data_IF_328127256896
#
_entry.id   IF_328127256896
#
_cell.length_a   1.000
_cell.length_b   1.000
_cell.length_c   1.000
_cell.angle_alpha   90.00
_cell.angle_beta   90.00
_cell.angle_gamma   90.00
#
_symmetry.space_group_name_H-M   'P 1'
#
loop_
_entity.id
_entity.type
_entity.pdbx_description
1 polymer ?
#
# COMPACT_ATOMS: atom_id res chain seq x y z
N UNK A 1 4.36 -14.58 6.42
CA UNK A 1 2.76 -14.02 5.93
C UNK A 1 2.54 -13.96 4.99
N UNK A 2 1.18 -14.20 4.41
CA UNK A 2 1.15 -13.93 2.71
C UNK A 2 -0.68 -12.81 2.69
N UNK A 3 -1.13 -12.88 3.89
CA UNK A 3 -1.94 -12.05 3.68
C UNK A 3 -2.04 -10.77 4.71
N UNK A 4 -1.74 -9.38 4.65
CA UNK A 4 -1.89 -8.31 5.55
C UNK A 4 -3.13 -7.59 5.67
N UNK A 5 -3.94 -7.38 6.40
CA UNK A 5 -5.32 -6.73 6.74
C UNK A 5 -4.85 -5.60 7.73
N UNK A 6 -4.69 -4.05 7.10
CA UNK A 6 -4.17 -3.01 8.04
C UNK A 6 -5.69 -2.30 7.76
N UNK A 7 -6.85 -2.45 6.98
CA UNK A 7 -8.14 -1.43 6.39
C UNK A 7 -8.46 -1.27 7.72
N UNK A 8 -9.47 0.11 7.70
CA UNK A 8 -9.74 0.54 8.83
C UNK A 8 -9.06 1.10 10.21
N UNK A 9 -7.95 0.97 9.54
CA UNK A 9 -7.20 2.20 10.77
C UNK A 9 -7.14 3.85 10.38
N UNK A 10 -5.95 4.17 11.41
CA UNK A 10 -5.66 5.85 11.56
C UNK A 10 -4.58 5.68 10.64
N UNK A 11 -3.50 4.73 9.89
CA UNK A 11 -2.27 4.45 9.21
C UNK A 11 -2.11 6.16 8.64
N UNK A 12 -1.15 6.68 8.58
CA UNK A 12 -0.78 8.28 8.11
C UNK A 12 0.42 7.45 6.95
N UNK A 13 1.35 6.56 7.60
CA UNK A 13 2.43 5.63 6.79
C UNK A 13 2.58 4.12 7.09
N UNK A 14 3.35 3.57 6.22
CA UNK A 14 3.25 2.40 6.57
C UNK A 14 5.38 2.38 6.97
N UNK A 15 5.23 1.48 7.41
CA UNK A 15 6.74 1.21 8.09
C UNK A 15 7.35 0.48 6.57
N UNK A 16 8.99 0.73 6.77
CA UNK A 16 9.66 0.28 5.29
C UNK A 16 9.92 -1.30 6.16
N UNK A 17 9.68 -1.59 7.05
CA UNK A 17 9.53 -3.02 7.43
C UNK A 17 8.68 -3.89 6.61
N UNK A 18 7.48 -3.41 5.79
CA UNK A 18 6.55 -4.37 5.28
C UNK A 18 7.40 -5.17 3.94
N UNK A 19 8.21 -4.42 3.43
CA UNK A 19 9.41 -4.97 2.33
C UNK A 19 10.23 -6.18 2.59
N UNK A 20 10.17 -6.23 4.08
CA UNK A 20 10.80 -7.59 4.95
C UNK A 20 9.82 -9.05 4.94
N UNK A 21 8.57 -8.71 4.57
CA UNK A 21 7.46 -9.79 4.40
C UNK A 21 7.66 -10.37 3.04
N UNK A 22 8.60 -10.70 2.28
CA UNK A 22 8.55 -11.68 1.04
C UNK A 22 7.87 -12.30 0.46
N UNK A 23 6.83 -13.08 1.50
CA UNK A 23 6.00 -13.80 1.57
C UNK A 23 4.59 -13.28 0.84
N UNK A 24 4.54 -12.01 1.05
CA UNK A 24 3.46 -10.87 1.07
C UNK A 24 2.69 -10.55 -0.22
N UNK A 25 1.22 -12.00 -0.18
CA UNK A 25 0.46 -11.38 -1.43
C UNK A 25 -0.61 -10.25 -1.76
N UNK A 26 -1.16 -10.27 -0.46
CA UNK A 26 -2.03 -9.12 -0.34
C UNK A 26 -2.30 -8.07 0.62
N UNK A 27 -2.08 -7.08 0.22
CA UNK A 27 -1.80 -5.84 1.75
C UNK A 27 -3.35 -5.11 1.34
N UNK A 28 -4.00 -5.05 2.25
CA UNK A 28 -5.16 -4.40 2.33
C UNK A 28 -4.83 -3.29 3.44
N UNK A 29 -5.40 -2.09 2.79
CA UNK A 29 -4.57 -0.74 3.48
C UNK A 29 -6.31 0.21 2.98
N UNK A 30 -7.32 -0.23 2.74
CA UNK A 30 -8.66 0.81 2.71
C UNK A 30 -9.19 0.94 4.03
N UNK A 31 -9.19 2.50 3.85
CA UNK A 31 -10.11 3.48 4.47
C UNK A 31 -8.80 3.62 6.03
N UNK A 32 -7.69 4.20 5.50
CA UNK A 32 -6.39 4.65 6.09
C UNK A 32 -6.61 6.49 5.85
N UNK A 33 -5.76 6.63 6.39
CA UNK A 33 -5.22 8.12 5.91
C UNK A 33 -4.03 8.44 5.29
N UNK A 34 -3.62 7.49 4.78
CA UNK A 34 -1.86 7.45 3.87
C UNK A 34 -2.02 8.19 3.28
N UNK A 35 -0.71 9.03 2.76
CA UNK A 35 -0.80 10.26 2.39
C UNK A 35 0.24 9.86 1.07
N UNK A 36 1.15 8.83 1.51
CA UNK A 36 2.00 7.77 0.65
C UNK A 36 2.11 6.66 0.72
N UNK A 37 2.78 5.72 0.35
CA UNK A 37 3.36 4.32 0.48
C UNK A 37 4.86 4.43 0.45
N UNK A 38 6.00 4.21 1.05
CA UNK A 38 6.94 3.75 1.34
C UNK A 38 7.45 3.05 -0.24
N UNK A 39 8.51 3.67 -0.96
CA UNK A 39 9.15 3.16 -1.92
C UNK A 39 9.07 1.88 -2.15
N UNK A 40 9.89 0.86 -1.13
CA UNK A 40 10.25 -0.42 -0.97
C UNK A 40 8.87 -1.35 -0.89
N UNK A 41 7.30 -0.79 -0.73
CA UNK A 41 6.53 -1.24 -1.68
C UNK A 41 6.43 -2.17 -2.64
N UNK A 42 7.68 -1.61 -3.61
CA UNK A 42 7.41 -1.96 -4.93
C UNK A 42 8.94 -3.53 -5.02
N UNK A 43 9.43 -3.54 -3.76
CA UNK A 43 10.20 -4.43 -3.53
C UNK A 43 9.49 -5.74 -2.82
N UNK A 44 8.43 -5.88 -2.61
CA UNK A 44 7.76 -7.35 -2.50
C UNK A 44 7.39 -7.37 -3.61
N UNK A 45 8.08 -9.65 -3.55
CA UNK A 45 8.25 -10.29 -4.74
C UNK A 45 7.15 -10.68 -5.33
N UNK A 46 6.47 -11.22 -4.51
CA UNK A 46 5.34 -11.77 -4.12
C UNK A 46 3.86 -11.30 -4.42
N UNK A 47 3.93 -9.99 -4.09
CA UNK A 47 2.55 -8.87 -4.23
C UNK A 47 1.84 -9.07 -5.03
N UNK A 48 0.39 -10.02 -4.81
CA UNK A 48 -0.10 -9.54 -6.50
C UNK A 48 -1.52 -8.94 -6.17
N UNK A 49 -1.98 -8.35 -4.81
CA UNK A 49 -2.91 -7.12 -4.61
C UNK A 49 -2.53 -6.84 -3.53
N UNK A 50 -2.72 -5.10 -4.01
CA UNK A 50 -3.05 -3.98 -3.27
C UNK A 50 -3.99 -2.90 -2.97
N UNK A 51 -4.76 -2.97 -1.75
CA UNK A 51 -6.23 -2.35 -2.23
C UNK A 51 -5.99 -1.08 -1.00
N UNK A 52 -5.99 0.39 -1.95
CA UNK A 52 -5.90 1.32 -1.54
C UNK A 52 -6.94 2.04 -2.13
N UNK A 53 -7.87 1.90 -0.88
CA UNK A 53 -9.48 2.62 -1.51
C UNK A 53 -9.56 3.78 0.16
N UNK A 54 -9.50 5.24 -0.13
CA UNK A 54 -9.95 6.19 0.32
C UNK A 54 -9.38 7.62 -0.07
N UNK A 55 -9.27 7.61 -1.60
CA UNK A 55 -8.53 9.28 -2.18
C UNK A 55 -9.77 9.90 -1.95
N UNK A 56 -9.94 11.08 -1.03
CA UNK A 56 -10.63 12.20 -0.84
C UNK A 56 -9.23 12.86 -2.09
N UNK A 57 -9.62 13.09 -3.44
CA UNK A 57 -8.97 13.82 -4.57
C UNK A 57 -8.72 15.06 -3.96
N UNK A 58 -7.87 15.10 -3.40
CA UNK A 58 -7.23 16.59 -3.44
C UNK A 58 -6.23 17.12 -4.53
N UNK A 59 -6.53 17.49 -5.58
CA UNK A 59 -6.24 18.26 -6.61
C UNK A 59 -4.10 17.92 -6.29
N UNK A 60 -3.60 17.07 -6.37
CA UNK A 60 -2.19 16.90 -6.70
C UNK A 60 -1.46 15.34 -7.12
N UNK A 61 -2.08 14.34 -7.03
CA UNK A 61 -2.04 12.96 -7.23
C UNK A 61 -1.38 12.25 -8.56
N UNK A 62 -0.26 12.72 -8.92
CA UNK A 62 -0.16 12.08 -10.59
C UNK A 62 0.79 10.56 -10.12
N UNK A 63 1.37 10.40 -9.36
CA UNK A 63 2.53 9.37 -9.04
C UNK A 63 2.19 8.48 -8.62
N UNK A 64 0.77 7.56 -8.80
CA UNK A 64 0.80 5.85 -8.38
C UNK A 64 0.34 5.39 -9.35
N UNK A 65 -0.18 5.72 -10.87
CA UNK A 65 -0.56 4.94 -11.81
C UNK A 65 0.48 4.06 -12.79
N UNK A 66 1.82 4.12 -12.50
CA UNK A 66 2.47 3.80 -12.99
C UNK A 66 3.23 2.02 -13.12
N UNK A 67 2.62 1.28 -12.32
CA UNK A 67 3.23 0.37 -11.81
C UNK A 67 1.81 -1.11 -12.50
N UNK A 68 0.96 -0.87 -13.45
CA UNK A 68 0.17 -2.13 -13.80
C UNK A 68 0.15 -1.56 -15.41
N UNK A 69 0.93 -1.13 -16.25
CA UNK A 69 0.86 -1.16 -17.87
C UNK A 69 2.29 -0.76 -18.06
#
# INVERSE_FOLDING_TARGET
LQVLYLSYNRLELIPEGVSRCVRLQRLKLDNNRLITLPDSIHLLPDLKQLDLHKFVFGASGFALFHVFL
#
